data_IF_753107285018
#
_entry.id   IF_753107285018
#
_cell.length_a   1.000
_cell.length_b   1.000
_cell.length_c   1.000
_cell.angle_alpha   90.00
_cell.angle_beta   90.00
_cell.angle_gamma   90.00
#
_symmetry.space_group_name_H-M   'P 1'
#
loop_
_entity.id
_entity.type
_entity.pdbx_description
1 polymer ?
#
# COMPACT_ATOMS: atom_id res chain seq x y z
N UNK A 1 -2.98 10.24 -7.94
CA UNK A 1 -2.83 9.18 -9.94
C UNK A 1 -3.14 7.85 -9.84
N UNK A 2 -4.16 7.16 -10.57
CA UNK A 2 -4.13 6.32 -10.55
C UNK A 2 -2.56 5.47 -11.87
N UNK A 3 -2.04 4.48 -10.91
CA UNK A 3 -1.18 3.64 -11.51
C UNK A 3 -1.93 2.61 -12.00
N UNK A 4 -2.02 2.25 -13.27
CA UNK A 4 -2.73 0.95 -14.07
C UNK A 4 -2.50 -0.43 -13.28
N UNK A 5 -3.10 -0.41 -12.29
CA UNK A 5 -1.92 -1.60 -11.61
C UNK A 5 -3.38 -3.00 -11.73
N UNK A 6 -2.88 -4.27 -11.87
CA UNK A 6 -3.58 -5.56 -12.22
C UNK A 6 -5.23 -5.40 -11.39
N UNK A 7 -4.91 -5.26 -10.33
CA UNK A 7 -6.13 -5.10 -9.23
C UNK A 7 -7.22 -3.75 -9.28
N UNK A 8 -7.04 -2.33 -10.30
CA UNK A 8 -7.91 -2.02 -10.90
C UNK A 8 -8.65 -2.23 -12.02
N UNK A 9 -8.00 -3.10 -12.59
CA UNK A 9 -8.37 -3.57 -14.09
C UNK A 9 -8.89 -5.08 -13.57
N UNK A 10 -9.33 -5.64 -12.48
CA UNK A 10 -9.69 -6.70 -11.82
C UNK A 10 -10.97 -6.40 -11.27
N UNK A 11 -10.92 -5.24 -10.76
CA UNK A 11 -12.14 -4.98 -9.88
C UNK A 11 -12.69 -3.94 -10.38
N UNK A 12 -12.47 -3.43 -11.59
CA UNK A 12 -13.30 -2.83 -13.03
C UNK A 12 -14.36 -3.97 -13.88
N UNK A 13 -13.62 -4.91 -14.02
CA UNK A 13 -14.15 -6.14 -14.74
C UNK A 13 -15.34 -6.71 -13.89
N UNK A 14 -14.89 -7.27 -12.47
CA UNK A 14 -15.73 -7.78 -11.59
C UNK A 14 -17.11 -6.91 -11.16
N UNK A 15 -16.83 -5.67 -11.27
CA UNK A 15 -18.00 -4.69 -11.19
C UNK A 15 -18.46 -4.29 -12.61
N UNK A 16 -18.14 -4.80 -13.46
CA UNK A 16 -19.02 -4.63 -14.57
C UNK A 16 -19.69 -6.05 -15.26
N UNK A 17 -19.24 -7.16 -14.59
CA UNK A 17 -20.09 -8.26 -14.78
C UNK A 17 -21.42 -8.42 -13.64
N UNK A 18 -20.90 -8.04 -12.45
CA UNK A 18 -22.12 -8.26 -11.38
C UNK A 18 -23.12 -7.41 -11.46
N UNK A 19 -22.78 -5.64 -11.90
CA UNK A 19 -23.86 -4.64 -12.83
C UNK A 19 -24.71 -5.59 -13.64
N UNK A 20 -24.03 -6.03 -14.69
CA UNK A 20 -24.30 -6.45 -15.70
C UNK A 20 -25.05 -7.78 -15.67
N UNK A 21 -25.06 -8.51 -14.66
CA UNK A 21 -26.06 -9.51 -14.12
C UNK A 21 -26.93 -9.42 -13.46
N UNK A 22 -26.75 -8.09 -12.08
CA UNK A 22 -28.08 -7.59 -11.98
C UNK A 22 -29.31 -6.56 -12.31
N UNK A 23 -28.35 -6.07 -13.11
CA UNK A 23 -29.62 -4.87 -14.09
C UNK A 23 -30.33 -6.27 -15.36
N UNK A 24 -29.31 -6.78 -15.86
CA UNK A 24 -30.40 -8.23 -16.42
C UNK A 24 -31.65 -8.84 -15.96
N UNK A 25 -31.18 -9.40 -14.78
CA UNK A 25 -32.48 -9.79 -14.01
C UNK A 25 -33.56 -9.00 -13.48
N UNK A 26 -33.20 -7.29 -13.21
CA UNK A 26 -34.24 -6.04 -13.10
C UNK A 26 -34.35 -6.34 -14.55
N UNK A 27 -34.08 -5.84 -15.72
CA UNK A 27 -34.52 -5.61 -16.59
C UNK A 27 -35.59 -6.57 -17.34
N UNK A 28 -35.35 -7.92 -17.39
CA UNK A 28 -35.85 -9.26 -17.64
C UNK A 28 -37.02 -9.21 -16.74
N UNK A 29 -37.35 -9.20 -15.52
CA UNK A 29 -38.06 -9.25 -14.52
C UNK A 29 -39.28 -7.79 -15.06
N UNK A 30 -38.91 -6.80 -15.16
CA UNK A 30 -39.30 -5.44 -15.20
C UNK A 30 -40.19 -5.87 -17.06
N UNK A 31 -39.79 -6.72 -18.12
CA UNK A 31 -40.07 -6.99 -19.20
C UNK A 31 -41.51 -7.93 -19.21
N UNK A 32 -41.29 -9.00 -18.33
CA UNK A 32 -42.15 -10.21 -18.08
C UNK A 32 -43.11 -9.83 -17.39
N UNK A 33 -43.18 -8.87 -16.57
CA UNK A 33 -44.03 -8.35 -16.20
C UNK A 33 -45.26 -6.98 -16.31
N UNK A 34 -44.39 -5.99 -17.02
CA UNK A 34 -44.74 -4.85 -17.31
C UNK A 34 -45.10 -5.11 -18.81
N UNK A 35 -46.14 -5.03 -19.54
CA UNK A 35 -46.21 -4.48 -20.87
C UNK A 35 -46.90 -3.62 -21.10
N UNK A 36 -47.41 -2.83 -20.06
CA UNK A 36 -47.74 -1.18 -20.18
C UNK A 36 -46.88 -0.65 -20.81
N UNK A 37 -46.77 0.28 -22.04
CA UNK A 37 -45.67 1.18 -22.85
C UNK A 37 -45.38 2.30 -22.13
N UNK A 38 -46.87 2.49 -21.72
CA UNK A 38 -46.10 4.61 -21.30
C UNK A 38 -45.21 4.27 -19.76
N UNK A 39 -45.46 2.75 -18.88
CA UNK A 39 -44.87 2.31 -17.63
C UNK A 39 -43.17 2.29 -18.07
N UNK A 40 -43.50 1.31 -19.54
CA UNK A 40 -41.78 1.13 -19.75
C UNK A 40 -41.06 2.52 -20.30
N UNK A 41 -41.99 3.05 -20.58
CA UNK A 41 -41.09 4.61 -21.43
C UNK A 41 -40.90 5.12 -19.81
N UNK A 42 -41.36 5.40 -19.30
CA UNK A 42 -41.46 6.36 -17.84
C UNK A 42 -39.92 5.31 -17.24
N UNK A 43 -39.86 4.24 -16.79
CA UNK A 43 -38.79 2.92 -16.40
C UNK A 43 -37.69 3.87 -17.16
N UNK A 44 -37.40 3.66 -18.51
CA UNK A 44 -36.37 4.32 -19.44
C UNK A 44 -35.70 5.47 -18.93
N UNK A 45 -36.59 6.40 -18.68
CA UNK A 45 -36.63 7.39 -18.31
C UNK A 45 -35.78 7.93 -17.32
N UNK A 46 -36.03 7.18 -16.08
CA UNK A 46 -35.65 6.66 -14.69
C UNK A 46 -34.40 5.75 -14.47
N UNK A 47 -34.38 4.69 -15.42
CA UNK A 47 -33.06 4.46 -15.68
C UNK A 47 -32.12 4.76 -16.47
N UNK A 48 -32.13 5.84 -16.96
CA UNK A 48 -31.31 6.68 -17.96
C UNK A 48 -30.77 7.49 -17.09
N UNK A 49 -31.63 8.31 -16.14
CA UNK A 49 -31.52 9.50 -15.32
C UNK A 49 -30.34 8.73 -14.19
N UNK A 50 -30.74 7.16 -13.97
CA UNK A 50 -29.74 6.98 -12.74
C UNK A 50 -28.56 6.51 -13.09
N UNK A 51 -28.24 5.95 -14.08
CA UNK A 51 -27.06 6.04 -15.30
C UNK A 51 -26.56 6.99 -15.22
N UNK A 52 -26.58 7.63 -15.71
CA UNK A 52 -25.42 9.10 -15.82
C UNK A 52 -25.30 9.59 -14.29
N UNK A 53 -26.48 10.08 -13.05
CA UNK A 53 -26.08 10.31 -11.72
C UNK A 53 -24.63 9.59 -11.42
N UNK A 54 -24.79 8.07 -11.69
CA UNK A 54 -23.91 7.07 -10.99
C UNK A 54 -22.62 6.86 -11.84
N UNK A 55 -22.39 8.19 -12.93
CA UNK A 55 -21.38 7.53 -13.96
C UNK A 55 -19.77 8.14 -13.25
N UNK A 56 -19.87 8.79 -12.39
CA UNK A 56 -18.71 9.48 -11.73
C UNK A 56 -18.77 8.81 -10.41
N UNK A 57 -19.52 8.42 -9.82
CA UNK A 57 -19.82 8.17 -8.14
C UNK A 57 -19.48 6.46 -8.03
N UNK A 58 -20.29 6.07 -8.60
CA UNK A 58 -20.58 4.51 -8.45
C UNK A 58 -20.54 3.70 -9.52
N UNK A 59 -19.59 2.79 -10.14
CA UNK A 59 -19.69 2.55 -11.19
C UNK A 59 -20.60 0.59 -11.28
N UNK A 60 -20.39 0.40 -10.37
CA UNK A 60 -21.04 -0.69 -10.12
C UNK A 60 -22.64 -0.62 -10.40
N UNK A 61 -23.60 0.43 -9.95
CA UNK A 61 -24.32 1.11 -9.73
C UNK A 61 -24.79 1.54 -11.05
N UNK A 62 -23.84 2.39 -11.84
CA UNK A 62 -24.21 3.26 -12.91
C UNK A 62 -24.44 1.94 -14.03
N UNK A 63 -23.87 0.53 -13.83
CA UNK A 63 -23.94 -0.66 -14.97
C UNK A 63 -25.20 -1.32 -14.47
N UNK A 64 -25.69 -1.24 -13.56
CA UNK A 64 -26.93 -1.75 -12.68
C UNK A 64 -27.84 -1.06 -13.48
N UNK A 65 -27.70 0.08 -13.62
CA UNK A 65 -29.05 1.11 -14.26
C UNK A 65 -28.85 1.33 -16.13
N UNK A 66 -27.71 0.94 -16.20
CA UNK A 66 -27.32 0.60 -17.99
C UNK A 66 -27.84 -0.23 -18.29
N UNK A 67 -27.93 -1.34 -17.56
CA UNK A 67 -28.47 -2.84 -17.92
C UNK A 67 -30.04 -2.90 -18.76
N UNK A 68 -30.98 -2.75 -17.45
CA UNK A 68 -32.32 -2.52 -17.81
C UNK A 68 -32.74 -1.23 -18.89
N UNK A 69 -32.24 -0.13 -18.86
CA UNK A 69 -31.95 0.76 -19.55
C UNK A 69 -32.17 0.14 -21.22
N UNK A 70 -31.23 -0.33 -21.07
CA UNK A 70 -30.65 -0.46 -22.80
C UNK A 70 -31.53 -1.98 -23.28
N UNK A 71 -31.92 -2.96 -22.31
CA UNK A 71 -33.11 -3.79 -22.56
C UNK A 71 -34.14 -3.43 -22.73
N UNK A 72 -34.49 -2.22 -21.94
CA UNK A 72 -36.14 -2.05 -22.14
C UNK A 72 -35.89 -1.18 -23.33
N UNK A 73 -35.29 -0.03 -23.82
CA UNK A 73 -35.07 0.47 -25.24
C UNK A 73 -35.28 -0.81 -26.49
N UNK A 74 -34.65 -1.99 -26.15
CA UNK A 74 -34.38 -2.47 -27.28
C UNK A 74 -35.67 -3.27 -27.24
N UNK A 75 -36.35 -3.70 -26.40
CA UNK A 75 -37.52 -3.83 -26.34
C UNK A 75 -38.41 -3.07 -27.77
N UNK A 76 -38.59 -2.14 -27.00
CA UNK A 76 -39.04 -0.86 -27.78
C UNK A 76 -38.56 -0.97 -29.26
N UNK A 77 -38.00 -1.11 -29.67
CA UNK A 77 -37.48 -1.51 -31.03
C UNK A 77 -37.61 -2.60 -31.78
N UNK A 78 -38.74 -3.56 -30.95
CA UNK A 78 -39.11 -4.40 -31.26
C UNK A 78 -37.75 -5.90 -31.57
N UNK A 79 -36.97 -5.24 -31.05
CA UNK A 79 -35.53 -6.60 -30.73
C UNK A 79 -35.74 -7.39 -29.50
N UNK A 80 -35.84 -8.89 -29.82
CA UNK A 80 -35.90 -9.71 -28.89
C UNK A 80 -35.22 -9.20 -27.17
N UNK A 81 -35.70 -9.18 -26.66
CA UNK A 81 -34.99 -8.23 -25.51
C UNK A 81 -33.94 -9.75 -24.27
N UNK A 82 -34.87 -10.66 -24.29
CA UNK A 82 -34.03 -11.86 -23.67
C UNK A 82 -32.78 -12.30 -24.35
N UNK A 83 -32.91 -12.59 -25.66
CA UNK A 83 -31.91 -12.53 -26.92
C UNK A 83 -30.82 -11.89 -26.80
N UNK A 84 -30.94 -10.13 -26.25
CA UNK A 84 -29.87 -9.17 -26.78
C UNK A 84 -29.50 -9.32 -25.10
N UNK A 85 -29.99 -9.75 -23.88
CA UNK A 85 -29.83 -9.95 -22.19
C UNK A 85 -28.73 -10.84 -22.42
N UNK A 86 -29.21 -11.88 -23.17
CA UNK A 86 -27.88 -12.99 -23.07
C UNK A 86 -26.50 -12.89 -24.36
N UNK A 87 -26.95 -11.98 -25.28
CA UNK A 87 -25.68 -11.41 -25.69
C UNK A 87 -24.80 -10.57 -25.12
N UNK A 88 -25.55 -9.62 -24.14
CA UNK A 88 -25.13 -8.28 -23.53
C UNK A 88 -24.00 -9.25 -22.41
N UNK A 89 -24.49 -10.07 -21.85
CA UNK A 89 -23.77 -11.30 -20.85
C UNK A 89 -22.51 -11.73 -21.49
N UNK A 90 -22.64 -12.32 -22.78
CA UNK A 90 -21.71 -12.99 -22.97
C UNK A 90 -20.48 -12.26 -23.84
N UNK A 91 -21.08 -10.92 -24.27
CA UNK A 91 -20.36 -9.84 -24.98
C UNK A 91 -19.13 -9.47 -23.59
N UNK A 92 -19.76 -9.18 -22.33
CA UNK A 92 -19.16 -8.57 -21.06
C UNK A 92 -18.39 -9.86 -20.47
N UNK A 93 -18.70 -10.90 -20.57
CA UNK A 93 -17.92 -12.08 -20.23
C UNK A 93 -16.85 -12.52 -20.90
N UNK A 94 -16.58 -12.25 -22.81
CA UNK A 94 -15.96 -12.53 -23.24
C UNK A 94 -14.64 -11.48 -22.91
N UNK A 95 -15.45 -10.28 -23.13
CA UNK A 95 -14.22 -8.68 -22.97
C UNK A 95 -13.30 -8.83 -21.65
N UNK A 96 -14.17 -9.14 -20.41
CA UNK A 96 -14.17 -9.68 -18.92
C UNK A 96 -13.10 -10.46 -19.38
N UNK A 97 -12.69 -11.87 -19.88
CA UNK A 97 -11.98 -12.66 -20.02
C UNK A 97 -10.61 -11.83 -20.92
N UNK A 98 -10.65 -11.26 -21.90
CA UNK A 98 -9.64 -10.89 -22.38
C UNK A 98 -8.93 -9.96 -22.12
N UNK A 99 -9.63 -9.05 -21.47
CA UNK A 99 -8.96 -7.81 -20.60
C UNK A 99 -8.01 -8.52 -19.16
N UNK A 100 -8.55 -9.37 -18.83
CA UNK A 100 -7.48 -10.31 -17.79
C UNK A 100 -6.64 -10.95 -18.35
N UNK A 101 -7.10 -11.96 -19.35
CA UNK A 101 -5.69 -12.33 -20.31
C UNK A 101 -5.01 -11.17 -20.45
N UNK A 102 -5.22 -10.05 -21.29
CA UNK A 102 -4.23 -9.01 -22.01
C UNK A 102 -3.47 -8.72 -20.71
N UNK A 103 -4.28 -8.22 -19.39
CA UNK A 103 -3.43 -7.67 -17.97
C UNK A 103 -2.51 -8.64 -18.11
N UNK A 104 -2.54 -10.03 -17.54
CA UNK A 104 -1.88 -11.32 -17.33
C UNK A 104 -0.85 -11.56 -17.77
N UNK A 105 -1.25 -11.32 -19.35
CA UNK A 105 0.43 -11.80 -20.40
C UNK A 105 1.16 -10.44 -21.10
N UNK A 106 0.38 -9.09 -20.90
CA UNK A 106 0.67 -7.60 -21.99
C UNK A 106 1.28 -7.37 -20.97
N UNK A 107 1.50 -6.78 -19.90
CA UNK A 107 2.16 -6.33 -18.44
C UNK A 107 3.01 -6.72 -17.42
N UNK A 108 4.17 -6.78 -17.95
CA UNK A 108 5.31 -7.37 -17.21
C UNK A 108 5.57 -6.94 -16.08
N UNK A 109 5.01 -5.58 -15.70
CA UNK A 109 5.43 -4.78 -14.56
C UNK A 109 4.91 -5.15 -13.20
N UNK A 110 4.81 -6.08 -13.11
CA UNK A 110 4.52 -6.79 -11.38
C UNK A 110 5.52 -5.99 -9.87
N UNK A 111 4.18 -5.47 -9.59
CA UNK A 111 4.74 -4.39 -8.33
C UNK A 111 5.48 -5.28 -7.06
N UNK A 112 5.88 -6.91 -7.72
CA UNK A 112 6.80 -7.44 -7.23
C UNK A 112 8.19 -7.35 -7.22
N UNK A 113 8.39 -6.81 -8.53
CA UNK A 113 9.61 -6.16 -8.73
C UNK A 113 9.88 -4.65 -8.45
N UNK A 114 9.21 -4.22 -7.98
CA UNK A 114 9.22 -2.82 -7.28
C UNK A 114 9.27 -2.57 -5.84
N UNK A 115 8.66 -3.61 -5.10
CA UNK A 115 8.25 -3.75 -3.39
C UNK A 115 9.78 -3.80 -2.96
N UNK A 116 11.35 -4.26 -3.65
CA UNK A 116 12.66 -3.82 -3.01
C UNK A 116 12.77 -2.40 -3.00
N UNK A 117 12.42 -1.18 -3.89
CA UNK A 117 12.46 0.22 -3.92
C UNK A 117 11.64 0.30 -2.80
N UNK A 118 10.18 0.14 -2.07
CA UNK A 118 9.89 0.90 -0.95
C UNK A 118 10.43 0.40 0.23
N UNK A 119 11.19 -1.02 0.54
CA UNK A 119 11.57 -1.49 1.18
C UNK A 119 13.06 -0.74 1.52
N UNK A 120 14.05 -0.49 0.67
CA UNK A 120 14.90 0.82 0.36
C UNK A 120 14.63 1.83 1.33
N UNK A 121 13.24 2.30 0.40
CA UNK A 121 12.91 3.67 0.88
C UNK A 121 12.66 3.72 2.40
N UNK A 122 11.90 2.80 2.59
CA UNK A 122 11.29 2.72 4.48
C UNK A 122 12.90 2.91 5.21
N UNK A 123 13.95 1.43 5.12
CA UNK A 123 15.17 1.54 5.35
C UNK A 123 16.24 2.89 5.84
N UNK A 124 15.97 3.34 4.45
CA UNK A 124 16.71 4.72 4.38
C UNK A 124 15.68 6.06 5.49
N UNK A 125 14.67 5.95 5.72
CA UNK A 125 13.84 6.90 6.30
C UNK A 125 13.71 6.31 7.94
N UNK A 126 14.27 4.85 8.58
CA UNK A 126 14.26 5.01 10.13
C UNK A 126 15.97 4.78 9.59
N UNK A 127 16.80 4.68 8.90
CA UNK A 127 18.27 5.19 9.36
C UNK A 127 18.65 6.92 9.44
N UNK A 128 17.42 7.49 9.07
CA UNK A 128 17.68 9.14 9.15
C UNK A 128 17.08 9.42 10.20
N UNK A 129 15.85 8.70 10.53
CA UNK A 129 15.27 8.93 11.75
C UNK A 129 16.18 8.52 13.23
N UNK A 130 16.78 6.99 13.08
CA UNK A 130 17.59 6.82 14.34
C UNK A 130 19.14 7.67 14.13
N UNK A 131 19.91 8.27 13.27
CA UNK A 131 20.76 9.29 13.24
C UNK A 131 20.07 10.57 13.75
N UNK A 132 18.67 11.30 13.59
CA UNK A 132 18.52 11.81 14.73
C UNK A 132 17.97 11.72 15.85
N UNK A 133 17.56 10.61 16.47
CA UNK A 133 17.70 10.27 17.99
C UNK A 133 19.50 10.12 18.26
N UNK A 134 19.77 9.67 17.69
CA UNK A 134 21.60 9.49 17.82
C UNK A 134 22.07 11.19 18.31
N UNK A 135 21.85 12.06 17.38
CA UNK A 135 22.14 13.48 17.17
C UNK A 135 21.36 14.00 19.04
N UNK A 136 20.21 13.89 18.96
CA UNK A 136 19.57 14.42 19.98
C UNK A 136 20.31 13.47 21.65
N UNK A 137 20.45 12.56 21.79
CA UNK A 137 21.40 11.77 22.82
C UNK A 137 22.17 12.13 22.58
N UNK A 138 22.81 12.46 21.81
CA UNK A 138 24.65 13.49 22.18
C UNK A 138 24.41 14.57 22.90
N UNK A 139 23.40 15.26 23.48
CA UNK A 139 22.85 16.49 23.73
C UNK A 139 22.58 17.85 22.48
N UNK A 140 22.67 17.65 21.34
CA UNK A 140 22.39 18.22 20.45
C UNK A 140 21.18 18.89 20.46
N UNK A 141 20.98 20.12 20.39
CA UNK A 141 19.18 20.42 20.25
C UNK A 141 18.75 20.27 18.95
N UNK A 142 17.89 19.41 18.80
CA UNK A 142 17.36 19.05 17.53
C UNK A 142 16.38 20.51 17.31
N UNK A 143 16.61 20.93 15.96
CA UNK A 143 15.19 21.55 15.05
C UNK A 143 13.94 20.83 15.22
N UNK A 144 12.79 21.66 15.71
CA UNK A 144 11.71 21.11 16.24
C UNK A 144 11.08 20.32 14.73
N UNK A 145 11.45 21.19 13.35
CA UNK A 145 11.37 21.31 12.25
C UNK A 145 12.08 19.94 11.48
N UNK A 146 12.96 19.52 12.11
CA UNK A 146 13.70 18.93 11.46
C UNK A 146 13.34 17.41 11.37
N UNK A 147 13.27 17.20 13.33
CA UNK A 147 12.30 16.32 13.72
C UNK A 147 11.00 15.66 13.19
N UNK A 148 10.49 16.87 12.65
CA UNK A 148 8.78 16.58 12.17
C UNK A 148 9.07 16.39 10.56
N UNK A 149 10.05 16.59 9.92
CA UNK A 149 10.16 15.86 8.70
C UNK A 149 10.34 14.58 8.65
N UNK A 150 11.82 14.48 9.65
CA UNK A 150 12.02 12.81 9.03
C UNK A 150 10.70 12.14 10.19
N UNK A 151 10.29 12.34 10.83
CA UNK A 151 9.26 11.46 11.22
C UNK A 151 8.08 11.35 9.93
N UNK A 152 8.08 12.86 9.31
CA UNK A 152 6.76 12.26 7.97
C UNK A 152 7.56 11.53 7.21
N UNK A 153 8.52 11.55 6.69
CA UNK A 153 9.18 10.72 6.14
C UNK A 153 9.02 8.99 5.83
N UNK A 154 9.46 9.16 7.28
CA UNK A 154 9.56 7.59 7.83
C UNK A 154 8.25 6.76 7.33
N UNK A 155 7.00 7.75 8.13
CA UNK A 155 5.13 7.28 7.92
C UNK A 155 4.37 7.48 6.79
N UNK A 156 5.03 8.60 6.06
CA UNK A 156 4.75 8.32 4.17
C UNK A 156 5.53 7.38 3.50
N UNK A 157 6.82 6.54 3.79
CA UNK A 157 8.18 5.89 3.55
C UNK A 157 7.12 4.31 4.03
N UNK A 158 6.63 4.31 5.00
CA UNK A 158 6.04 2.86 5.80
C UNK A 158 4.52 2.65 5.23
N UNK A 159 3.90 3.97 4.75
CA UNK A 159 2.63 3.94 4.18
C UNK A 159 2.70 3.48 2.52
N UNK A 160 3.51 4.01 2.07
CA UNK A 160 3.45 3.41 0.72
C UNK A 160 4.35 1.99 0.35
N UNK A 161 5.12 1.87 1.41
CA UNK A 161 5.37 -0.46 1.29
C UNK A 161 4.42 -0.68 1.82
N UNK A 162 3.61 -0.50 2.73
CA UNK A 162 1.90 -1.38 2.94
C UNK A 162 0.75 -1.24 2.21
N UNK A 163 1.20 0.05 1.16
CA UNK A 163 0.02 0.26 0.15
C UNK A 163 0.56 -1.03 -0.86
N UNK A 164 2.03 -0.45 -1.09
CA UNK A 164 2.45 -1.62 -2.64
C UNK A 164 2.69 -3.27 -1.85
N UNK A 165 2.35 -3.65 -0.88
CA UNK A 165 2.25 -4.88 -0.48
C UNK A 165 0.62 -5.49 -0.60
N UNK A 166 -0.32 -4.78 -0.26
CA UNK A 166 -1.75 -5.03 -0.38
C UNK A 166 -2.05 -5.01 -1.76
N UNK A 167 -1.34 -4.29 -2.92
CA UNK A 167 -1.12 -4.15 -4.16
C UNK A 167 -0.77 -5.51 -5.16
N UNK A 168 0.17 -5.74 -4.34
CA UNK A 168 0.69 -6.91 -4.96
C UNK A 168 -0.01 -8.17 -4.05
N UNK A 169 -0.69 -8.31 -3.05
CA UNK A 169 -1.66 -9.18 -2.39
C UNK A 169 -2.72 -9.60 -3.45
N UNK A 170 -3.14 -9.13 -4.45
CA UNK A 170 -3.90 -8.35 -5.23
C UNK A 170 -3.60 -9.07 -6.48
N UNK A 171 -2.43 -9.57 -6.63
CA UNK A 171 -2.07 -9.67 -7.85
C UNK A 171 -2.04 -11.65 -8.03
N UNK A 172 -2.33 -12.29 -8.93
CA UNK A 172 -2.29 -14.02 -9.02
C UNK A 172 -0.61 -14.43 -8.21
N UNK A 173 -1.41 -15.49 -7.53
CA UNK A 173 -0.47 -16.14 -6.16
C UNK A 173 1.13 -16.29 -6.94
N UNK A 174 0.70 -17.06 -8.24
CA UNK A 174 1.98 -17.14 -8.99
C UNK A 174 2.89 -16.06 -9.40
N UNK A 175 2.54 -14.97 -8.99
CA UNK A 175 3.05 -13.34 -9.33
C UNK A 175 4.14 -12.88 -7.81
N UNK A 176 3.11 -13.21 -6.93
CA UNK A 176 3.60 -12.60 -5.75
C UNK A 176 4.85 -13.76 -4.61
N UNK A 177 5.99 -12.97 -5.57
CA UNK A 177 7.21 -12.98 -5.23
C UNK A 177 7.39 -13.22 -3.15
N UNK A 178 7.97 -13.92 -3.04
CA UNK A 178 8.47 -13.70 -1.46
C UNK A 178 7.51 -13.19 -0.69
N UNK A 179 6.12 -13.34 -0.71
CA UNK A 179 5.28 -12.83 -0.08
C UNK A 179 5.50 -13.05 1.78
N UNK A 180 5.58 -14.33 1.69
CA UNK A 180 5.83 -14.29 3.43
C UNK A 180 6.74 -13.33 3.96
N UNK A 181 7.89 -13.40 3.35
CA UNK A 181 9.46 -12.57 4.08
C UNK A 181 8.60 -11.00 3.71
N UNK A 182 8.29 -10.70 2.78
CA UNK A 182 7.85 -9.55 2.71
C UNK A 182 6.93 -8.96 3.73
N UNK A 183 5.84 -9.74 3.73
CA UNK A 183 5.09 -9.38 4.87
C UNK A 183 4.98 -9.23 6.45
N UNK A 184 6.32 -10.75 6.35
CA UNK A 184 7.00 -10.29 7.83
C UNK A 184 8.17 -8.86 8.14
N UNK A 185 8.99 -8.89 6.97
CA UNK A 185 9.38 -7.54 6.60
C UNK A 185 8.74 -5.94 6.94
N UNK A 186 7.35 -5.78 6.83
CA UNK A 186 6.54 -4.98 7.12
C UNK A 186 6.18 -4.82 8.54
N UNK A 187 5.49 -5.65 8.84
CA UNK A 187 5.72 -6.13 10.86
C UNK A 187 6.67 -5.82 11.18
N UNK A 188 7.96 -6.57 10.55
CA UNK A 188 8.94 -5.95 11.77
C UNK A 188 9.37 -4.30 11.72
N UNK A 189 9.23 -4.21 10.17
CA UNK A 189 9.73 -2.54 9.57
C UNK A 189 8.44 -1.84 11.14
N UNK A 190 7.73 -2.52 10.88
CA UNK A 190 6.11 -1.43 11.57
C UNK A 190 6.70 -1.31 13.57
N UNK A 191 7.17 -2.79 13.28
CA UNK A 191 7.45 -2.64 15.47
C UNK A 191 8.89 -1.74 15.36
N UNK A 192 9.71 -1.71 14.21
CA UNK A 192 11.15 -1.21 14.61
C UNK A 192 10.76 0.59 14.22
N UNK A 193 9.93 0.80 13.79
CA UNK A 193 9.45 2.66 13.17
C UNK A 193 8.99 3.02 14.72
N UNK A 194 7.23 2.19 15.25
CA UNK A 194 6.99 2.78 16.25
C UNK A 194 7.85 2.60 17.44
N UNK A 195 8.68 1.62 17.70
CA UNK A 195 9.24 1.87 18.59
C UNK A 195 10.47 3.19 18.69
N UNK A 196 11.01 3.31 17.68
CA UNK A 196 11.96 4.55 17.38
C UNK A 196 10.92 5.98 17.36
N UNK A 197 9.53 5.85 17.24
CA UNK A 197 9.16 6.89 17.32
C UNK A 197 9.09 7.35 18.52
N UNK A 198 8.33 6.40 19.76
CA UNK A 198 8.11 6.34 21.07
C UNK A 198 9.42 6.91 22.09
N UNK A 199 10.53 6.10 21.69
CA UNK A 199 11.89 6.40 22.56
C UNK A 199 12.00 7.97 21.97
N UNK A 200 11.82 8.05 20.33
CA UNK A 200 12.50 9.73 20.49
C UNK A 200 11.24 11.07 21.13
N UNK A 201 10.19 10.41 20.78
CA UNK A 201 9.45 11.34 21.74
C UNK A 201 8.91 11.39 23.15
N UNK A 202 10.11 10.46 24.34
CA UNK A 202 9.85 10.04 24.98
C UNK A 202 11.16 10.83 25.33
N UNK A 203 12.00 10.95 24.81
CA UNK A 203 14.16 12.37 24.66
C UNK A 203 13.56 13.33 24.34
N UNK A 204 12.72 13.81 23.76
CA UNK A 204 12.69 14.97 22.88
C UNK A 204 12.28 15.81 24.12
N UNK A 205 12.11 15.44 25.45
CA UNK A 205 11.65 16.46 26.33
C UNK A 205 12.60 16.49 27.42
N UNK A 206 13.64 15.16 27.03
CA UNK A 206 14.88 15.35 28.07
C UNK A 206 16.39 15.64 27.07
N UNK A 207 16.51 16.65 27.44
CA UNK A 207 18.23 17.37 27.06
C UNK A 207 19.40 16.66 27.49
N UNK A 208 19.53 15.75 28.36
CA UNK A 208 20.30 15.23 29.21
C UNK A 208 21.36 14.16 28.50
N UNK A 209 22.44 14.40 27.99
CA UNK A 209 23.21 13.71 27.14
C UNK A 209 23.76 12.80 28.49
N UNK A 210 23.14 11.14 27.15
CA UNK A 210 23.26 9.71 27.60
C UNK A 210 24.40 9.28 27.45
N UNK A 211 25.03 7.86 28.56
CA UNK A 211 26.25 7.13 28.43
C UNK A 211 26.74 6.25 27.38
N UNK A 212 28.29 6.43 27.44
CA UNK A 212 28.44 5.55 25.47
C UNK A 212 27.82 4.35 25.87
N UNK A 213 27.26 3.71 27.05
CA UNK A 213 26.75 2.12 26.47
C UNK A 213 25.26 2.23 26.11
N UNK A 214 24.70 3.51 26.42
CA UNK A 214 23.30 3.14 25.84
C UNK A 214 23.07 3.69 24.36
N UNK A 215 24.49 4.54 24.00
CA UNK A 215 24.62 4.87 22.50
C UNK A 215 24.91 3.58 21.61
N UNK A 216 25.77 2.83 22.24
CA UNK A 216 25.94 1.44 21.21
C UNK A 216 25.28 0.68 20.28
N UNK A 217 24.03 0.39 21.17
CA UNK A 217 23.10 -0.36 20.24
C UNK A 217 22.35 0.80 18.94
N UNK A 218 22.30 1.87 19.38
CA UNK A 218 21.62 2.71 18.01
C UNK A 218 22.70 2.41 16.89
N UNK A 219 24.00 2.75 17.13
CA UNK A 219 25.24 2.64 16.70
C UNK A 219 25.20 1.33 15.27
N UNK A 220 25.38 0.68 15.78
CA UNK A 220 25.18 -0.54 15.81
C UNK A 220 23.82 -1.66 15.14
N UNK A 221 22.50 -1.08 15.37
CA UNK A 221 21.68 -0.64 14.60
C UNK A 221 21.18 0.11 13.02
N UNK A 222 21.93 1.15 13.26
CA UNK A 222 22.18 1.74 12.45
C UNK A 222 22.59 1.71 11.08
N UNK A 223 24.02 1.04 11.74
CA UNK A 223 25.11 0.21 10.58
C UNK A 223 24.59 -1.56 9.87
N UNK A 224 23.56 -1.88 10.99
CA UNK A 224 22.77 -3.13 10.41
C UNK A 224 22.06 -2.69 9.30
N UNK A 225 20.96 -1.66 9.75
CA UNK A 225 20.17 -1.28 8.40
C UNK A 225 20.52 -0.96 7.05
N UNK A 226 21.82 0.04 7.11
CA UNK A 226 22.92 0.40 6.25
C UNK A 226 23.24 -0.83 5.25
N UNK A 227 23.70 -2.03 6.30
CA UNK A 227 24.08 -3.10 5.62
C UNK A 227 23.07 -3.85 4.59
N UNK A 228 21.69 -3.67 5.45
CA UNK A 228 20.56 -4.42 5.26
C UNK A 228 19.95 -3.80 3.45
N UNK A 229 19.95 -2.13 3.39
CA UNK A 229 19.99 -1.09 2.50
C UNK A 229 20.93 -1.34 1.16
N UNK A 230 22.03 -1.60 1.39
CA UNK A 230 22.69 -2.10 0.46
C UNK A 230 22.45 -3.32 -0.31
N UNK A 231 21.97 -3.92 0.25
CA UNK A 231 21.38 -5.71 -0.12
C UNK A 231 20.45 -4.86 -1.34
N UNK A 232 19.36 -3.90 -0.48
CA UNK A 232 18.25 -3.82 -1.68
C UNK A 232 18.54 -2.92 -2.61
N UNK A 233 19.63 -2.05 -2.50
CA UNK A 233 19.84 -0.70 -3.52
C UNK A 233 21.36 -0.90 -3.40
N UNK A 234 22.20 -1.30 -4.68
CA UNK A 234 23.25 -1.38 -4.74
C UNK A 234 23.97 -0.36 -5.16
N UNK A 235 23.02 0.52 -5.38
CA UNK A 235 23.91 2.46 -5.62
C UNK A 235 23.92 3.16 -4.21
N UNK A 236 23.38 2.48 -2.87
CA UNK A 236 23.19 3.42 -1.38
C UNK A 236 24.45 3.61 -1.08
N UNK A 237 25.41 4.81 -1.40
CA UNK A 237 26.46 4.85 -0.55
C UNK A 237 26.38 5.42 1.05
N UNK A 238 27.21 4.52 1.74
CA UNK A 238 26.76 5.14 3.08
C UNK A 238 27.47 6.09 3.37
N UNK A 239 26.58 7.31 3.81
CA UNK A 239 26.96 9.06 4.57
C UNK A 239 28.50 7.93 5.20
N UNK A 240 29.69 8.62 5.44
CA UNK A 240 30.85 9.01 6.40
C UNK A 240 30.45 8.74 7.33
N UNK A 241 30.59 8.34 8.72
CA UNK A 241 29.95 8.79 9.92
C UNK A 241 30.69 10.30 10.33
N UNK A 242 30.03 11.10 10.76
CA UNK A 242 30.83 12.69 11.07
C UNK A 242 31.02 11.63 12.37
N UNK A 243 32.34 12.31 12.43
CA UNK A 243 33.38 11.90 14.01
C UNK A 243 32.20 12.14 14.94
N UNK A 244 32.20 11.13 15.86
CA UNK A 244 31.47 11.16 16.93
C UNK A 244 31.95 11.57 17.77
N UNK A 245 31.54 12.71 18.81
CA UNK A 245 32.17 13.57 19.59
C UNK A 245 32.58 12.64 21.03
N UNK A 246 32.35 10.98 20.73
CA UNK A 246 32.54 10.40 21.91
C UNK A 246 34.25 10.19 23.14
N UNK A 247 34.95 11.36 22.04
CA UNK A 247 35.37 11.51 23.42
C UNK A 247 35.41 13.05 24.36
N UNK A 248 34.42 13.38 24.16
CA UNK A 248 34.14 14.64 25.13
C UNK A 248 33.21 14.39 26.35
N UNK A 249 32.21 12.77 25.92
CA UNK A 249 31.49 12.55 26.79
C UNK A 249 32.01 12.57 28.67
N UNK A 250 32.07 13.10 29.43
CA UNK A 250 32.69 13.19 30.86
C UNK A 250 31.50 11.53 31.40
N UNK A 251 32.40 11.15 32.00
CA UNK A 251 31.75 9.74 32.96
C UNK A 251 30.72 10.67 33.89
N UNK A 252 29.19 10.10 34.22
CA UNK A 252 28.71 10.47 34.81
C UNK A 252 27.09 10.80 34.67
N UNK A 253 26.32 9.65 33.83
CA UNK A 253 25.26 10.13 33.92
C UNK A 253 24.47 8.51 34.07
N UNK A 254 23.66 7.85 34.92
CA UNK A 254 23.13 6.81 35.75
C UNK A 254 22.35 6.28 34.46
N UNK A 255 22.77 4.86 33.89
CA UNK A 255 22.38 4.20 32.98
C UNK A 255 20.80 3.92 33.06
N UNK A 256 20.20 4.68 32.18
CA UNK A 256 18.58 4.04 32.56
C UNK A 256 18.39 2.92 32.05
N UNK A 257 18.57 1.30 32.42
CA UNK A 257 18.31 0.26 32.35
C UNK A 257 17.18 0.19 31.22
N UNK A 258 15.89 0.62 31.72
CA UNK A 258 14.90 0.72 30.80
C UNK A 258 15.14 0.79 29.17
N UNK A 259 15.79 2.16 29.21
CA UNK A 259 16.12 2.75 28.15
C UNK A 259 16.71 1.98 27.04
N UNK A 260 18.07 1.16 27.85
CA UNK A 260 19.26 0.17 27.53
C UNK A 260 18.19 -0.93 26.69
N UNK A 261 17.52 -1.16 27.89
CA UNK A 261 16.65 -2.55 27.06
C UNK A 261 15.62 -2.27 25.55
N UNK A 262 15.07 -0.93 25.87
CA UNK A 262 14.26 -0.73 24.84
C UNK A 262 15.29 -0.90 23.10
N UNK A 263 16.43 0.04 23.10
CA UNK A 263 17.54 -0.26 22.69
C UNK A 263 18.08 -1.08 21.88
N UNK A 264 18.41 -2.13 22.97
CA UNK A 264 18.95 -3.30 22.43
C UNK A 264 17.33 -4.49 21.74
N UNK A 265 15.99 -3.92 22.32
CA UNK A 265 15.10 -4.08 21.60
C UNK A 265 14.96 -4.00 19.79
N UNK A 266 14.90 -2.55 19.46
CA UNK A 266 15.34 -1.91 18.34
C UNK A 266 16.74 -2.69 17.73
N UNK A 267 17.65 -3.27 18.03
CA UNK A 267 18.88 -3.78 17.42
C UNK A 267 18.54 -5.16 17.18
N UNK A 268 18.03 -6.46 17.98
CA UNK A 268 17.50 -6.96 17.76
C UNK A 268 16.33 -7.22 16.58
N UNK A 269 15.69 -6.20 16.23
CA UNK A 269 14.14 -5.82 15.15
C UNK A 269 15.58 -5.75 13.99
N UNK A 270 16.03 -4.99 14.10
CA UNK A 270 17.04 -4.61 12.70
C UNK A 270 17.52 -5.77 12.29
N UNK A 271 18.30 -7.14 13.24
CA UNK A 271 18.56 -8.17 12.83
C UNK A 271 17.78 -9.10 12.22
N UNK A 272 16.67 -9.16 12.75
CA UNK A 272 14.98 -9.74 12.12
C UNK A 272 14.98 -9.19 10.94
N UNK A 273 14.84 -7.68 10.38
CA UNK A 273 15.07 -7.43 9.38
C UNK A 273 15.95 -7.85 8.47
N UNK A 274 17.04 -8.13 9.08
CA UNK A 274 18.09 -8.62 8.06
C UNK A 274 18.30 -9.60 7.84
N UNK A 275 17.49 -10.86 8.40
CA UNK A 275 17.71 -12.30 7.77
C UNK A 275 16.31 -12.26 7.04
N UNK A 276 15.26 -11.49 7.05
CA UNK A 276 14.15 -11.45 5.88
C UNK A 276 14.95 -10.78 4.58
N UNK A 277 15.34 -9.78 4.72
CA UNK A 277 16.06 -8.84 3.80
C UNK A 277 17.17 -9.41 2.93
N UNK A 278 17.75 -10.77 3.90
CA UNK A 278 19.10 -11.71 2.83
C UNK A 278 18.10 -12.77 2.02
N UNK A 279 16.74 -12.92 2.66
CA UNK A 279 15.80 -14.18 1.46
C UNK A 279 15.34 -13.29 0.55
N UNK A 280 15.06 -12.41 0.52
CA UNK A 280 14.15 -11.41 -0.34
C UNK A 280 15.02 -11.11 -1.49
N UNK A 281 16.20 -10.52 -0.97
CA UNK A 281 17.67 -10.28 -2.61
C UNK A 281 18.59 -11.06 -3.06
N UNK A 282 18.78 -12.08 -2.28
CA UNK A 282 19.07 -13.62 -2.65
C UNK A 282 18.04 -14.49 -3.76
#
# INVERSE_FOLDING_TARGET
MLKPGFSLTKQKNFDRLIGTVGGGLVGLSILAFIHNQTILFALIVFFMIGTYTFVLLNYIVMVTFLTPYILILFHFLGLGAANIASERLADTAIASLLAFLASYFLFPHWESGQLQGYMASVLKANIQYLKKLKEHLFGNKISSLDYKLVRKELFVSTANLSSALNRMLSEPKSKQKHRKEIYEFVVLNHVLSSNIASLTSTMANNNKPCSKEVLQPVKRTISNLERNLKLLDNSYIVEPNEKDPMHLMHEISTTDLHLNDQLNFIYKVSEDIGKVTKVIAG
#
